data_IF_946821781249
#
_entry.id   IF_946821781249
#
_cell.length_a   1.000
_cell.length_b   1.000
_cell.length_c   1.000
_cell.angle_alpha   90.00
_cell.angle_beta   90.00
_cell.angle_gamma   90.00
#
_symmetry.space_group_name_H-M   'P 1'
#
loop_
_entity.id
_entity.type
_entity.pdbx_description
1 polymer ?
#
# COMPACT_ATOMS: atom_id res chain seq x y z
N UNK A 1 17.18 -10.76 15.21
CA UNK A 1 18.19 -10.41 14.98
C UNK A 1 18.50 -9.60 13.63
N UNK A 2 18.81 -10.61 12.80
CA UNK A 2 18.98 -9.92 11.56
C UNK A 2 18.05 -9.21 10.52
N UNK A 3 16.80 -9.57 10.55
CA UNK A 3 15.37 -9.36 9.66
C UNK A 3 14.84 -8.32 10.70
N UNK A 4 15.38 -7.87 11.97
CA UNK A 4 14.32 -7.10 12.58
C UNK A 4 15.56 -5.63 12.17
N UNK A 5 16.77 -6.15 13.12
CA UNK A 5 17.66 -4.33 11.61
C UNK A 5 17.37 -4.04 10.53
N UNK A 6 17.19 -5.18 9.29
CA UNK A 6 16.58 -5.16 8.02
C UNK A 6 15.42 -4.08 8.29
N UNK A 7 14.36 -4.52 8.94
CA UNK A 7 12.89 -3.99 8.72
C UNK A 7 13.04 -2.89 9.60
N UNK A 8 14.39 -2.50 10.82
CA UNK A 8 14.06 -1.40 11.32
C UNK A 8 15.06 -0.16 10.41
N UNK A 9 15.98 -0.56 9.62
CA UNK A 9 16.60 0.31 8.48
C UNK A 9 15.69 0.97 7.73
N UNK A 10 14.60 -0.11 7.17
CA UNK A 10 13.06 0.06 6.19
C UNK A 10 12.72 1.27 6.69
N UNK A 11 12.45 1.07 8.12
CA UNK A 11 11.03 2.07 8.63
C UNK A 11 11.75 3.55 8.43
N UNK A 12 13.03 3.74 9.11
CA UNK A 12 13.93 4.62 9.18
C UNK A 12 13.83 5.62 7.99
N UNK A 13 14.40 4.75 6.92
CA UNK A 13 14.89 5.29 5.68
C UNK A 13 13.58 5.62 4.75
N UNK A 14 12.12 5.28 5.23
CA UNK A 14 10.88 5.30 4.50
C UNK A 14 10.42 6.78 5.51
N UNK A 15 10.23 6.52 6.68
CA UNK A 15 10.69 7.79 7.36
C UNK A 15 11.09 8.81 6.99
N UNK A 16 12.57 8.82 6.86
CA UNK A 16 12.92 10.17 6.03
C UNK A 16 12.21 10.67 4.96
N UNK A 17 12.04 10.05 3.77
CA UNK A 17 11.41 10.66 3.27
C UNK A 17 9.71 11.10 3.26
N UNK A 18 9.38 11.47 4.46
CA UNK A 18 8.69 12.14 4.40
C UNK A 18 8.41 13.92 4.89
N UNK A 19 7.34 14.57 4.34
CA UNK A 19 7.86 15.87 4.54
C UNK A 19 7.82 16.29 6.34
N UNK A 20 8.62 17.53 6.76
CA UNK A 20 9.12 17.53 8.22
C UNK A 20 7.40 18.77 8.24
N UNK A 21 7.41 18.83 9.73
CA UNK A 21 6.19 19.68 9.91
C UNK A 21 6.74 21.07 11.11
N UNK A 22 6.49 22.16 10.50
CA UNK A 22 6.82 22.78 11.21
C UNK A 22 6.83 23.18 12.55
N UNK A 23 5.55 22.90 12.81
CA UNK A 23 5.20 23.48 14.74
C UNK A 23 5.40 22.20 15.14
N UNK A 24 5.91 20.92 14.94
CA UNK A 24 5.84 19.48 15.92
C UNK A 24 7.27 19.36 15.41
N UNK A 25 7.87 18.43 16.79
CA UNK A 25 9.28 17.75 16.91
C UNK A 25 9.48 17.12 15.67
N UNK A 26 10.35 17.50 14.39
CA UNK A 26 10.69 16.34 13.50
C UNK A 26 11.08 15.37 13.58
N UNK A 27 11.36 14.73 14.48
CA UNK A 27 12.14 13.31 14.50
C UNK A 27 10.60 12.50 15.16
N UNK A 28 9.39 12.91 15.55
CA UNK A 28 8.63 12.55 15.95
C UNK A 28 7.89 12.46 15.34
N UNK A 29 6.90 13.28 14.54
CA UNK A 29 6.18 13.98 13.95
C UNK A 29 5.99 14.10 12.44
N UNK A 30 5.20 13.80 11.59
CA UNK A 30 5.64 14.10 10.04
C UNK A 30 4.52 13.91 9.26
N UNK A 31 4.11 14.64 8.23
CA UNK A 31 2.85 13.98 7.25
C UNK A 31 3.21 12.84 6.14
N UNK A 32 2.70 12.27 6.07
CA UNK A 32 2.56 11.13 5.14
C UNK A 32 2.14 12.01 3.65
N UNK A 33 2.02 11.09 2.66
CA UNK A 33 2.06 11.68 1.58
C UNK A 33 0.53 12.08 1.06
N UNK A 34 0.02 12.04 1.77
CA UNK A 34 -1.64 12.35 1.75
C UNK A 34 -1.78 13.70 2.79
N UNK A 35 -1.15 14.21 3.69
CA UNK A 35 -1.26 15.20 4.63
C UNK A 35 -1.60 14.47 5.96
N UNK A 36 -1.56 13.31 5.96
CA UNK A 36 -2.02 12.88 7.77
C UNK A 36 -0.81 12.77 8.07
N UNK A 37 -1.08 13.07 9.89
CA UNK A 37 0.24 13.45 10.88
C UNK A 37 0.63 12.17 11.32
N UNK A 38 1.61 11.01 11.47
CA UNK A 38 1.94 10.13 11.84
C UNK A 38 3.27 10.38 12.75
N UNK A 39 2.99 8.94 13.58
CA UNK A 39 4.15 9.33 14.58
C UNK A 39 5.14 8.34 14.90
N UNK A 40 6.58 8.70 14.28
CA UNK A 40 7.28 7.65 14.66
C UNK A 40 7.26 6.33 15.18
N UNK A 41 6.94 6.29 16.43
CA UNK A 41 6.59 5.43 17.48
C UNK A 41 5.79 4.53 17.37
N UNK A 42 4.70 5.05 16.38
CA UNK A 42 3.16 4.11 16.18
C UNK A 42 3.68 3.35 15.35
N UNK A 43 4.50 3.17 14.44
CA UNK A 43 4.28 1.91 13.66
C UNK A 43 4.26 1.15 13.59
N UNK A 44 2.84 0.14 12.61
CA UNK A 44 2.45 -0.91 13.11
C UNK A 44 1.15 -0.76 13.93
N UNK A 45 0.86 0.51 14.32
CA UNK A 45 -0.43 0.85 15.21
C UNK A 45 -1.33 0.84 14.69
N UNK A 46 -2.42 0.16 14.09
CA UNK A 46 -3.56 0.19 13.44
C UNK A 46 -4.73 0.85 14.78
N UNK A 47 -4.79 0.98 15.90
CA UNK A 47 -5.18 1.49 17.10
C UNK A 47 -4.60 2.60 17.62
N UNK A 48 -4.13 3.18 16.96
CA UNK A 48 -3.63 4.47 17.01
C UNK A 48 -4.19 5.36 16.23
N UNK A 49 -4.35 6.86 15.96
CA UNK A 49 -4.40 7.80 15.20
C UNK A 49 -3.52 8.42 14.65
N UNK A 50 -2.16 8.29 14.69
CA UNK A 50 -0.76 8.70 13.96
C UNK A 50 -0.41 7.48 13.97
N UNK A 51 -0.89 6.06 13.78
CA UNK A 51 -0.30 4.52 13.37
C UNK A 51 0.34 5.04 11.62
N UNK A 52 1.59 4.66 11.31
CA UNK A 52 1.80 3.86 10.29
C UNK A 52 2.28 2.84 9.62
N UNK A 53 2.60 2.36 8.57
CA UNK A 53 3.22 1.10 7.96
C UNK A 53 3.88 1.31 6.76
N UNK A 54 4.60 0.43 5.95
CA UNK A 54 5.51 0.39 4.87
C UNK A 54 4.61 0.27 4.12
N UNK A 55 4.25 1.33 2.92
CA UNK A 55 3.36 1.08 1.47
C UNK A 55 4.07 1.06 0.47
N UNK A 56 3.98 0.03 -0.67
CA UNK A 56 4.31 -0.42 -1.56
C UNK A 56 3.43 0.85 -2.87
N UNK A 57 4.79 1.62 -3.37
CA UNK A 57 3.86 3.02 -4.01
C UNK A 57 5.84 3.27 -4.87
N UNK A 58 5.28 2.97 -6.44
CA UNK A 58 4.35 3.75 -7.33
C UNK A 58 3.46 2.39 -7.53
N UNK A 59 4.05 0.82 -7.48
CA UNK A 59 3.91 -0.49 -7.64
C UNK A 59 3.23 -1.19 -6.71
N UNK A 60 1.70 -1.36 -6.29
CA UNK A 60 1.46 -2.25 -5.50
C UNK A 60 1.87 -3.59 -5.27
N UNK A 61 2.04 -4.20 -4.10
CA UNK A 61 2.81 -5.61 -4.25
C UNK A 61 2.15 -6.61 -5.02
N UNK A 62 0.38 -6.49 -4.75
CA UNK A 62 -0.24 -7.45 -5.36
C UNK A 62 -0.60 -7.10 -6.84
N UNK A 63 0.39 -6.13 -7.70
CA UNK A 63 0.49 -6.01 -9.07
C UNK A 63 1.74 -6.05 -9.22
N UNK A 64 2.85 -6.79 -8.71
CA UNK A 64 4.28 -7.30 -8.68
C UNK A 64 5.38 -5.91 -8.01
N UNK A 65 4.41 -5.60 -7.53
CA UNK A 65 5.50 -4.18 -6.98
C UNK A 65 6.77 -4.94 -6.01
N UNK A 66 8.34 -4.21 -6.29
CA UNK A 66 9.58 -4.78 -5.79
C UNK A 66 9.83 -4.18 -4.20
N UNK A 67 10.13 -5.45 -3.30
CA UNK A 67 10.31 -4.42 -1.75
C UNK A 67 11.51 -3.32 -1.84
N UNK A 68 12.11 -3.19 -3.18
CA UNK A 68 13.07 -2.15 -3.03
C UNK A 68 12.91 -0.65 -2.59
N UNK A 69 13.77 0.03 -1.87
CA UNK A 69 13.76 1.20 -0.99
C UNK A 69 12.78 2.37 -2.14
N UNK A 70 12.91 2.10 -3.66
CA UNK A 70 12.27 3.14 -4.80
C UNK A 70 10.78 2.46 -4.51
N UNK A 71 10.61 1.78 -3.92
CA UNK A 71 9.01 1.25 -4.02
C UNK A 71 8.47 1.13 -2.85
N UNK A 72 8.55 1.92 -1.47
CA UNK A 72 8.47 2.02 -0.33
C UNK A 72 8.09 3.16 0.21
N UNK A 73 7.71 3.71 0.85
CA UNK A 73 6.74 4.78 1.44
C UNK A 73 6.49 4.32 2.67
N UNK A 74 6.44 5.73 3.69
CA UNK A 74 5.71 5.76 4.99
C UNK A 74 4.02 5.72 4.70
N UNK A 75 3.03 5.61 5.05
CA UNK A 75 1.98 6.03 5.21
C UNK A 75 1.10 5.76 6.17
N UNK A 76 -0.04 6.48 6.28
CA UNK A 76 -0.89 6.75 7.34
C UNK A 76 -1.28 4.62 7.45
N UNK A 77 -1.85 4.04 8.31
CA UNK A 77 -2.27 2.61 8.58
C UNK A 77 -3.59 3.10 7.63
N UNK A 78 -4.33 3.83 7.90
CA UNK A 78 -5.45 4.10 7.23
C UNK A 78 -6.27 4.21 5.89
N UNK A 79 -5.03 4.71 5.68
CA UNK A 79 -4.99 4.98 4.13
C UNK A 79 -4.05 3.84 2.98
N UNK A 80 -3.26 3.40 3.96
CA UNK A 80 -2.70 2.16 3.16
C UNK A 80 -4.03 1.09 2.99
N UNK A 81 -4.70 0.46 4.37
CA UNK A 81 -5.92 -0.20 3.99
C UNK A 81 -6.67 -0.30 3.35
N UNK A 82 -7.33 0.99 2.98
CA UNK A 82 -8.04 1.75 2.46
C UNK A 82 -7.65 1.61 0.89
N UNK A 83 -6.15 1.84 0.39
CA UNK A 83 -5.64 1.47 -0.86
C UNK A 83 -5.57 0.03 -1.16
N UNK A 84 -5.00 -0.89 -0.28
CA UNK A 84 -5.09 -2.15 -0.87
C UNK A 84 -6.95 -2.93 -0.26
N UNK A 85 -8.03 -2.33 0.14
CA UNK A 85 -8.91 -3.03 0.16
C UNK A 85 -9.29 -2.84 -1.72
N UNK A 86 -9.49 -1.68 -2.12
CA UNK A 86 -9.35 -0.85 -3.01
C UNK A 86 -8.89 -2.01 -4.35
N UNK A 87 -8.10 -2.18 -4.26
CA UNK A 87 -7.31 -3.02 -5.10
C UNK A 87 -7.68 -4.38 -5.07
N UNK A 88 -7.63 -4.90 -4.20
CA UNK A 88 -8.37 -6.07 -4.09
C UNK A 88 -9.55 -6.75 -4.82
N UNK A 89 -10.56 -5.45 -4.60
CA UNK A 89 -12.06 -5.32 -4.88
C UNK A 89 -11.94 -5.35 -6.77
N UNK A 90 -10.58 -4.34 -6.78
CA UNK A 90 -10.26 -4.08 -8.67
C UNK A 90 -9.82 -5.82 -9.42
N UNK A 91 -8.87 -6.13 -8.83
CA UNK A 91 -7.98 -7.68 -9.19
C UNK A 91 -9.45 -8.64 -9.30
N UNK A 92 -10.45 -8.47 -8.10
CA UNK A 92 -11.60 -9.89 -8.05
C UNK A 92 -12.32 -9.73 -9.33
N UNK A 93 -13.34 -8.57 -9.60
CA UNK A 93 -13.63 -8.10 -10.58
C UNK A 93 -13.43 -8.06 -12.06
N UNK A 94 -12.09 -7.84 -12.39
CA UNK A 94 -11.19 -8.46 -13.26
C UNK A 94 -11.07 -9.85 -13.71
N UNK A 95 -10.59 -10.82 -12.88
CA UNK A 95 -10.86 -12.19 -13.15
C UNK A 95 -12.17 -12.68 -12.68
N UNK A 96 -13.32 -11.92 -12.42
CA UNK A 96 -14.92 -12.36 -12.46
C UNK A 96 -14.88 -12.43 -14.18
N UNK A 97 -14.61 -11.36 -14.99
CA UNK A 97 -14.84 -10.64 -16.29
C UNK A 97 -13.80 -11.35 -17.41
N UNK A 98 -12.92 -12.22 -17.48
CA UNK A 98 -12.11 -13.15 -18.08
C UNK A 98 -12.52 -14.49 -17.83
N UNK A 99 -13.04 -15.30 -16.49
CA UNK A 99 -13.66 -16.54 -16.77
C UNK A 99 -15.18 -15.82 -17.46
N UNK A 100 -15.73 -15.28 -17.27
CA UNK A 100 -17.34 -15.05 -18.10
C UNK A 100 -16.91 -14.97 -19.47
N UNK A 101 -15.51 -14.08 -20.14
CA UNK A 101 -15.50 -14.04 -21.44
C UNK A 101 -15.05 -15.33 -22.13
N UNK A 102 -14.21 -16.06 -21.23
CA UNK A 102 -13.95 -17.71 -21.51
C UNK A 102 -14.98 -18.47 -22.05
N UNK A 103 -15.84 -18.43 -21.21
CA UNK A 103 -17.50 -19.07 -21.13
C UNK A 103 -18.11 -18.63 -22.43
N UNK A 104 -18.51 -17.26 -22.79
CA UNK A 104 -19.04 -16.91 -23.76
C UNK A 104 -18.13 -16.68 -24.99
N UNK A 105 -17.12 -17.10 -25.03
CA UNK A 105 -16.54 -17.49 -26.24
C UNK A 105 -16.75 -18.80 -26.64
N UNK A 106 -16.87 -20.04 -25.95
CA UNK A 106 -17.14 -21.27 -26.55
C UNK A 106 -18.56 -21.42 -26.59
N UNK A 107 -19.86 -20.27 -26.66
CA UNK A 107 -21.10 -20.74 -27.30
C UNK A 107 -21.41 -19.67 -28.31
N UNK A 108 -20.39 -19.21 -28.67
CA UNK A 108 -20.55 -18.31 -29.87
C UNK A 108 -20.50 -19.04 -31.49
N UNK A 109 -20.72 -20.45 -31.24
CA UNK A 109 -20.45 -21.24 -32.47
C UNK A 109 -21.31 -21.68 -33.15
N UNK A 110 -22.42 -21.46 -32.58
CA UNK A 110 -24.31 -21.97 -32.80
C UNK A 110 -24.83 -20.70 -33.26
N UNK A 111 -25.44 -20.72 -34.26
CA UNK A 111 -26.87 -20.42 -35.30
C UNK A 111 -26.38 -18.73 -35.97
N UNK A 112 -27.18 -18.69 -36.99
CA UNK A 112 -28.20 -19.66 -37.80
C UNK A 112 -27.65 -19.86 -39.25
N UNK A 113 -28.53 -21.18 -39.85
CA UNK A 113 -28.97 -21.42 -41.17
C UNK A 113 -30.04 -20.91 -41.28
#
# INVERSE_FOLDING_TARGET
MANELLEYFRRVEAWGKLQYTATLDPMKWRYDAHGRLIHFSDYGRRDSDYGWELDHYPVPKALGGTEDMSNIRALHWRGNATHGGLLGLGLAALQKHEKQSELGGLFGLYSKR
#
